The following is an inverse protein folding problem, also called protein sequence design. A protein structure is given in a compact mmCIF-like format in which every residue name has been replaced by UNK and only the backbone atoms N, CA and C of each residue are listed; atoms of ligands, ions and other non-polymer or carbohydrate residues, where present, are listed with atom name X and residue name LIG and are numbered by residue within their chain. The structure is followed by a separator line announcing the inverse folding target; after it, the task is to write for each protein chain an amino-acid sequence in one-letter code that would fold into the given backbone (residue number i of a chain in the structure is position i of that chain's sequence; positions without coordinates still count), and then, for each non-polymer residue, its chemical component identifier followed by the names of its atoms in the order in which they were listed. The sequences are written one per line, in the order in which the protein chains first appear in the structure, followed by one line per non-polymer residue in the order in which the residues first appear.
data_IF_319162641953
#
_entry.id   IF_319162641953
#
_cell.length_a   1.000
_cell.length_b   1.000
_cell.length_c   1.000
_cell.angle_alpha   90.00
_cell.angle_beta   90.00
_cell.angle_gamma   90.00
#
_symmetry.space_group_name_H-M   'P 1'
#
loop_
_entity.id
_entity.type
_entity.pdbx_description
1 polymer ?
#
# COMPACT_ATOMS: atom_id res chain seq x y z
N UNK A 1 26.54 66.06 -18.15
CA UNK A 1 27.68 65.35 -18.80
C UNK A 1 28.37 64.44 -17.59
N UNK A 2 28.67 62.93 -18.78
CA UNK A 2 29.56 62.37 -18.69
C UNK A 2 29.57 61.51 -17.22
N UNK A 3 29.36 59.95 -17.09
CA UNK A 3 29.65 59.03 -18.11
C UNK A 3 29.87 57.83 -16.87
N UNK A 4 28.85 56.70 -17.24
CA UNK A 4 29.72 55.16 -17.53
C UNK A 4 29.95 54.71 -15.81
N UNK A 5 29.47 53.42 -15.32
CA UNK A 5 30.15 52.51 -15.09
C UNK A 5 29.27 51.44 -14.94
N UNK A 6 29.24 50.25 -16.43
CA UNK A 6 29.35 48.98 -16.21
C UNK A 6 28.63 47.93 -15.18
N UNK A 7 27.68 47.12 -15.70
CA UNK A 7 27.37 45.93 -15.62
C UNK A 7 28.40 44.73 -15.38
N UNK A 8 28.57 44.38 -14.58
CA UNK A 8 29.36 42.78 -14.52
C UNK A 8 28.43 41.58 -13.87
N UNK A 9 27.89 40.91 -14.77
CA UNK A 9 27.41 39.45 -14.34
C UNK A 9 28.00 38.77 -14.47
N UNK A 10 28.27 38.65 -12.66
CA UNK A 10 28.75 36.97 -11.95
C UNK A 10 28.16 35.82 -12.61
N UNK A 11 28.50 35.24 -13.62
CA UNK A 11 28.08 33.86 -13.25
C UNK A 11 28.69 33.00 -12.28
N UNK A 12 28.15 32.52 -11.66
CA UNK A 12 28.63 31.22 -10.58
C UNK A 12 28.37 30.27 -11.29
N UNK A 13 29.23 29.60 -12.23
CA UNK A 13 29.10 28.61 -12.13
C UNK A 13 29.37 27.52 -10.90
N UNK A 14 28.63 26.73 -10.65
CA UNK A 14 28.22 25.71 -9.70
C UNK A 14 28.23 24.40 -10.65
N UNK A 15 29.74 24.10 -10.42
CA UNK A 15 29.73 22.49 -11.15
C UNK A 15 29.78 22.09 -9.63
N UNK A 16 28.42 21.15 -9.77
CA UNK A 16 27.37 20.56 -9.15
C UNK A 16 28.19 19.01 -9.15
N UNK A 17 29.51 18.80 -8.47
CA UNK A 17 30.66 17.96 -8.45
C UNK A 17 29.28 16.18 -7.84
N UNK A 18 28.30 16.19 -8.42
CA UNK A 18 28.00 15.13 -7.55
C UNK A 18 28.87 13.93 -7.18
N UNK A 19 28.75 14.38 -5.49
CA UNK A 19 30.05 13.48 -5.07
C UNK A 19 29.01 12.47 -4.51
N UNK A 20 29.53 11.46 -5.25
CA UNK A 20 28.78 9.87 -4.77
C UNK A 20 29.04 9.94 -3.00
N UNK A 21 28.47 9.65 -2.43
CA UNK A 21 28.31 9.89 -1.07
C UNK A 21 29.36 8.62 -0.27
N UNK A 22 30.52 8.76 -0.15
CA UNK A 22 31.06 7.48 -0.14
C UNK A 22 30.73 6.93 1.69
N UNK A 23 30.33 6.05 1.35
CA UNK A 23 30.00 5.00 2.93
C UNK A 23 31.17 5.57 3.88
N UNK A 24 30.77 6.29 4.57
CA UNK A 24 31.90 6.49 6.01
C UNK A 24 32.31 5.42 6.08
N UNK A 25 33.13 5.02 6.52
CA UNK A 25 33.84 3.96 7.47
C UNK A 25 33.04 3.89 8.23
N UNK A 26 31.77 2.52 8.53
CA UNK A 26 31.20 2.84 9.70
C UNK A 26 31.84 2.60 10.75
N UNK A 27 31.39 3.40 11.97
CA UNK A 27 32.42 3.21 13.26
C UNK A 27 32.58 2.27 13.53
N UNK A 28 33.46 1.44 14.09
CA UNK A 28 33.48 0.57 14.63
C UNK A 28 33.18 0.34 16.19
N UNK A 29 32.33 -0.73 16.30
CA UNK A 29 31.80 -0.99 17.84
C UNK A 29 32.35 -1.16 18.51
N UNK A 30 32.61 -0.32 19.39
CA UNK A 30 33.30 -0.55 20.85
C UNK A 30 33.20 -1.92 21.36
N UNK A 31 34.13 -2.42 22.00
CA UNK A 31 34.50 -3.69 22.21
C UNK A 31 33.26 -3.58 23.52
N UNK A 32 32.83 -2.65 23.93
CA UNK A 32 31.74 -2.61 25.22
C UNK A 32 30.85 -3.14 24.44
N UNK A 33 30.24 -2.54 23.27
CA UNK A 33 29.00 -2.82 22.80
C UNK A 33 28.73 -3.80 21.73
N UNK A 34 30.09 -4.68 21.51
CA UNK A 34 30.33 -6.31 20.95
C UNK A 34 29.81 -6.80 22.51
N UNK A 35 30.44 -6.73 23.50
CA UNK A 35 29.83 -7.72 24.53
C UNK A 35 28.83 -7.46 24.86
N UNK A 36 28.02 -6.43 24.97
CA UNK A 36 26.43 -5.95 25.04
C UNK A 36 25.76 -7.15 24.14
N UNK A 37 25.93 -6.84 22.79
CA UNK A 37 25.39 -7.51 21.64
C UNK A 37 25.39 -9.22 22.01
N UNK A 38 26.58 -9.41 22.12
CA UNK A 38 27.04 -10.99 22.53
C UNK A 38 26.11 -11.48 23.70
N UNK A 39 25.62 -10.51 24.76
CA UNK A 39 25.31 -10.97 25.64
C UNK A 39 23.93 -10.82 25.94
N UNK A 40 23.17 -10.06 24.89
CA UNK A 40 21.72 -9.93 24.08
C UNK A 40 21.46 -11.28 23.38
N UNK A 41 22.58 -11.31 22.18
CA UNK A 41 22.06 -12.78 21.40
C UNK A 41 21.95 -14.03 21.92
N UNK A 42 23.00 -14.22 23.48
CA UNK A 42 22.71 -15.56 24.16
C UNK A 42 21.24 -15.57 24.69
N UNK A 43 20.93 -14.30 24.84
CA UNK A 43 19.78 -14.57 25.79
C UNK A 43 18.39 -15.06 24.63
N UNK A 44 18.56 -14.38 23.55
CA UNK A 44 17.66 -15.30 22.60
C UNK A 44 17.75 -16.69 22.33
N UNK A 45 16.69 -17.95 23.05
CA UNK A 45 17.33 -18.89 22.65
C UNK A 45 15.79 -19.56 21.79
N UNK A 46 16.26 -20.87 21.09
CA UNK A 46 15.12 -21.08 20.70
C UNK A 46 14.44 -21.93 21.92
N UNK A 47 14.05 -22.60 22.64
CA UNK A 47 12.63 -22.70 23.52
C UNK A 47 12.16 -21.16 23.87
N UNK A 48 12.71 -20.04 24.29
CA UNK A 48 12.62 -18.74 24.64
C UNK A 48 11.39 -18.59 23.68
N UNK A 49 11.55 -18.74 21.90
CA UNK A 49 11.10 -18.39 20.91
C UNK A 49 9.95 -19.54 21.14
N UNK A 50 10.38 -20.46 21.08
CA UNK A 50 9.15 -21.61 20.67
C UNK A 50 8.41 -21.36 21.86
N UNK A 51 8.31 -21.07 23.08
CA UNK A 51 7.37 -20.67 23.91
C UNK A 51 6.23 -19.54 23.75
N UNK A 52 6.47 -18.53 23.05
CA UNK A 52 5.16 -17.55 22.47
C UNK A 52 5.10 -17.62 21.58
N UNK A 53 5.82 -18.70 20.47
CA UNK A 53 5.32 -18.77 19.41
C UNK A 53 3.91 -20.15 19.67
N UNK A 54 4.39 -20.73 20.68
CA UNK A 54 3.20 -21.85 20.40
C UNK A 54 1.68 -20.78 21.34
N UNK A 55 2.56 -20.32 22.39
CA UNK A 55 1.03 -18.97 23.31
C UNK A 55 0.52 -18.61 21.77
N UNK A 56 0.63 -17.83 20.84
CA UNK A 56 0.31 -17.22 19.83
C UNK A 56 -0.32 -18.01 18.80
N UNK A 57 0.09 -19.68 18.61
CA UNK A 57 -0.81 -20.17 17.83
C UNK A 57 -1.87 -21.03 18.60
N UNK A 58 -1.65 -21.17 20.04
CA UNK A 58 -3.05 -21.46 21.03
C UNK A 58 -4.38 -20.35 21.28
N UNK A 59 -3.27 -18.87 20.85
CA UNK A 59 -4.71 -17.82 20.76
C UNK A 59 -4.98 -17.47 19.70
N UNK A 60 -4.21 -17.84 18.19
CA UNK A 60 -4.59 -18.13 16.81
C UNK A 60 -6.70 -19.58 17.02
N UNK A 61 -5.72 -20.44 17.64
CA UNK A 61 -6.49 -21.43 17.62
C UNK A 61 -8.22 -21.11 18.26
N UNK A 62 -7.75 -20.40 19.54
CA UNK A 62 -9.05 -20.19 20.27
C UNK A 62 -9.46 -19.30 19.39
N UNK A 63 -9.63 -18.65 18.56
CA UNK A 63 -9.99 -17.30 17.98
C UNK A 63 -10.13 -17.75 16.47
N UNK A 64 -10.66 -18.63 16.04
CA UNK A 64 -11.21 -18.91 14.37
C UNK A 64 -9.29 -19.43 13.44
N UNK A 65 -8.80 -19.82 14.17
CA UNK A 65 -7.28 -19.98 13.16
C UNK A 65 -6.27 -18.47 12.96
N UNK A 66 -6.67 -17.53 13.32
CA UNK A 66 -6.08 -16.12 13.17
C UNK A 66 -5.96 -15.50 13.90
N UNK A 67 -5.16 -14.42 14.14
CA UNK A 67 -4.84 -13.35 14.55
C UNK A 67 -4.84 -11.86 13.89
N UNK A 68 -5.76 -11.90 12.96
CA UNK A 68 -6.04 -10.83 11.60
C UNK A 68 -6.28 -9.64 12.32
N UNK A 69 -5.65 -8.39 11.75
CA UNK A 69 -6.84 -7.20 12.37
C UNK A 69 -7.45 -6.74 12.60
N UNK A 70 -8.40 -6.12 14.04
CA UNK A 70 -9.70 -6.14 14.05
C UNK A 70 -10.40 -7.53 14.39
N UNK A 71 -9.47 -8.53 14.70
CA UNK A 71 -10.05 -10.18 15.42
C UNK A 71 -9.96 -10.35 16.56
N UNK A 72 -10.82 -10.64 17.42
CA UNK A 72 -10.67 -11.85 18.64
C UNK A 72 -9.65 -11.74 19.18
N UNK A 73 -8.99 -12.98 18.12
CA UNK A 73 -7.55 -13.32 18.06
C UNK A 73 -6.42 -11.98 18.12
N UNK A 74 -6.70 -10.87 17.06
CA UNK A 74 -5.72 -9.79 17.43
C UNK A 74 -5.50 -9.42 18.76
N UNK A 75 -6.56 -9.03 19.39
CA UNK A 75 -7.13 -8.46 21.04
C UNK A 75 -6.03 -9.32 21.84
N UNK A 76 -6.71 -10.50 21.90
CA UNK A 76 -5.69 -11.61 22.88
C UNK A 76 -4.47 -11.21 22.30
N UNK A 77 -3.77 -11.23 21.17
CA UNK A 77 -2.38 -11.17 21.40
C UNK A 77 -1.89 -9.90 21.54
N UNK A 78 -2.46 -8.98 21.28
CA UNK A 78 -2.53 -7.35 22.26
C UNK A 78 -1.97 -7.35 23.47
N UNK A 79 -3.12 -8.32 24.19
CA UNK A 79 -3.40 -8.51 25.68
C UNK A 79 -2.08 -9.27 26.42
N UNK A 80 -2.09 -10.51 25.54
CA UNK A 80 -0.81 -11.00 25.62
C UNK A 80 0.48 -10.78 25.73
N UNK A 81 0.71 -9.81 24.64
CA UNK A 81 2.29 -9.21 24.68
C UNK A 81 2.56 -7.29 25.90
N UNK A 82 1.29 -7.02 25.41
CA UNK A 82 1.22 -6.27 26.73
C UNK A 82 1.47 -6.19 28.40
N UNK A 83 0.44 -7.36 28.47
CA UNK A 83 0.93 -8.19 29.99
C UNK A 83 2.64 -8.10 30.21
N UNK A 84 3.36 -9.54 29.24
CA UNK A 84 4.20 -9.80 29.18
C UNK A 84 5.30 -8.30 29.59
N UNK A 85 5.20 -7.60 28.68
CA UNK A 85 6.13 -5.97 28.49
C UNK A 85 5.63 -5.40 30.53
N UNK A 86 4.56 -5.96 30.43
CA UNK A 86 4.38 -4.58 31.89
C UNK A 86 4.89 -5.58 32.82
N UNK A 87 4.99 -6.79 32.95
CA UNK A 87 5.09 -7.72 34.04
C UNK A 87 6.70 -8.09 34.05
N UNK A 88 7.43 -7.20 33.07
CA UNK A 88 9.18 -7.12 32.59
C UNK A 88 9.88 -5.93 33.11
N UNK A 89 8.39 -4.81 33.68
CA UNK A 89 8.71 -3.98 33.90
C UNK A 89 8.41 -2.42 32.97
N UNK A 90 8.59 -2.54 31.56
CA UNK A 90 8.32 -1.94 30.92
C UNK A 90 6.78 -0.51 30.60
N UNK A 91 7.21 0.80 30.54
CA UNK A 91 5.82 1.50 30.12
C UNK A 91 5.14 0.98 29.04
N UNK A 92 3.87 0.61 29.19
CA UNK A 92 3.18 -0.07 28.03
C UNK A 92 2.15 0.82 27.68
N UNK A 93 1.59 1.57 26.46
CA UNK A 93 0.52 1.89 25.67
C UNK A 93 0.04 1.16 24.53
N UNK A 94 -1.10 0.77 24.70
CA UNK A 94 -1.83 0.49 23.47
C UNK A 94 -2.31 1.35 22.54
N UNK A 95 -2.25 2.37 21.79
CA UNK A 95 -2.83 3.05 21.22
C UNK A 95 -3.63 2.92 20.14
N UNK A 96 -4.77 2.86 19.85
CA UNK A 96 -5.97 2.84 19.02
C UNK A 96 -5.71 3.80 17.67
N UNK A 97 -5.79 3.02 16.49
CA UNK A 97 -6.25 3.42 15.38
C UNK A 97 -6.96 3.15 14.42
N UNK A 98 -7.37 3.65 13.46
CA UNK A 98 -8.39 3.01 12.66
C UNK A 98 -7.42 2.77 11.11
N UNK A 99 -7.86 1.88 10.40
CA UNK A 99 -7.57 1.02 9.19
C UNK A 99 -8.63 0.63 8.26
N UNK A 100 -8.10 1.26 7.11
CA UNK A 100 -9.21 0.83 5.93
C UNK A 100 -8.63 -0.42 5.02
N UNK A 101 -8.94 -1.43 5.80
CA UNK A 101 -9.24 -2.74 4.62
C UNK A 101 -9.82 -3.14 3.71
N UNK A 102 -9.15 -2.77 2.67
CA UNK A 102 -10.11 -3.38 0.97
C UNK A 102 -9.55 -4.77 0.90
N UNK A 103 -10.54 -5.28 0.66
CA UNK A 103 -10.76 -6.96 -0.08
C UNK A 103 -11.73 -6.78 -1.53
N UNK A 104 -11.09 -7.76 -2.19
CA UNK A 104 -11.75 -7.69 -3.91
C UNK A 104 -12.16 -9.10 -4.12
N UNK A 105 -13.12 -9.69 -4.91
CA UNK A 105 -12.92 -10.69 -5.37
C UNK A 105 -12.26 -10.63 -6.96
N UNK A 106 -11.73 -11.97 -7.65
CA UNK A 106 -11.42 -11.37 -8.82
C UNK A 106 -12.11 -10.55 -9.66
N UNK A 107 -12.16 -9.64 -10.68
CA UNK A 107 -13.16 -9.26 -11.33
C UNK A 107 -13.71 -9.87 -12.48
N UNK A 108 -14.17 -9.27 -13.35
CA UNK A 108 -14.71 -10.18 -14.26
C UNK A 108 -14.75 -8.48 -15.41
N UNK A 109 -14.12 -8.47 -16.94
CA UNK A 109 -14.30 -7.58 -17.90
C UNK A 109 -14.69 -8.21 -19.18
N UNK A 110 -15.45 -7.49 -20.19
CA UNK A 110 -16.11 -8.55 -21.16
C UNK A 110 -16.26 -6.75 -22.05
N UNK A 111 -15.52 -6.71 -23.39
CA UNK A 111 -15.90 -6.16 -24.24
C UNK A 111 -16.03 -6.41 -25.44
N UNK A 112 -17.60 -6.03 -26.26
CA UNK A 112 -18.07 -6.77 -27.65
C UNK A 112 -18.10 -8.01 -27.31
N UNK A 113 -18.57 -9.18 -26.03
CA UNK A 113 -17.99 -10.39 -26.23
C UNK A 113 -16.80 -11.43 -26.02
N UNK A 114 -15.69 -10.36 -25.52
CA UNK A 114 -14.33 -10.82 -25.51
C UNK A 114 -14.34 -10.24 -24.25
N UNK A 115 -13.84 -11.66 -23.76
CA UNK A 115 -13.24 -11.60 -22.10
C UNK A 115 -11.79 -11.42 -22.36
N UNK A 116 -11.30 -10.40 -20.78
CA UNK A 116 -10.76 -9.75 -20.70
C UNK A 116 -9.68 -9.60 -18.98
N UNK A 117 -8.35 -10.75 -18.87
CA UNK A 117 -8.13 -10.70 -17.62
C UNK A 117 -7.58 -9.31 -16.85
N UNK A 118 -8.42 -8.88 -15.93
CA UNK A 118 -8.47 -7.85 -15.23
C UNK A 118 -8.29 -7.73 -13.95
N UNK A 119 -7.98 -6.68 -12.94
CA UNK A 119 -7.81 -6.76 -11.97
C UNK A 119 -8.37 -6.08 -10.98
N UNK A 120 -8.47 -5.71 -10.01
CA UNK A 120 -8.86 -4.68 -8.88
C UNK A 120 -7.97 -3.79 -8.08
N UNK A 121 -8.02 -2.41 -8.95
CA UNK A 121 -7.25 -1.71 -7.85
C UNK A 121 -7.67 -1.24 -6.48
N UNK A 122 -6.74 -1.70 -5.65
CA UNK A 122 -6.90 -1.51 -4.33
C UNK A 122 -7.27 -0.40 -4.20
N UNK A 123 -8.30 0.11 -2.83
CA UNK A 123 -9.35 0.82 -2.57
C UNK A 123 -10.84 1.57 -3.96
N UNK A 124 -11.16 0.43 -4.88
CA UNK A 124 -11.72 0.70 -6.04
C UNK A 124 -13.13 0.31 -5.14
N UNK A 125 -14.52 1.12 -6.14
CA UNK A 125 -15.73 0.67 -5.41
C UNK A 125 -16.51 -0.58 -6.27
N UNK A 126 -16.58 -1.13 -5.75
CA UNK A 126 -17.85 -2.30 -6.56
C UNK A 126 -18.87 -1.94 -7.33
N UNK A 127 -19.31 -2.73 -8.39
CA UNK A 127 -20.00 -2.25 -9.45
C UNK A 127 -21.26 -2.62 -8.68
N UNK A 128 -22.72 -2.65 -9.20
CA UNK A 128 -24.25 -2.66 -8.73
C UNK A 128 -24.13 -4.30 -9.22
N UNK A 129 -24.76 -5.17 -8.05
CA UNK A 129 -24.78 -6.74 -8.40
C UNK A 129 -24.87 -7.32 -9.27
N UNK A 130 -26.08 -6.98 -10.89
CA UNK A 130 -26.17 -7.53 -11.78
C UNK A 130 -24.66 -6.70 -12.58
N UNK A 131 -23.38 -6.45 -12.22
CA UNK A 131 -22.80 -5.83 -12.70
C UNK A 131 -22.95 -4.29 -13.55
N UNK A 132 -22.05 -3.77 -14.49
CA UNK A 132 -22.16 -2.60 -15.15
C UNK A 132 -21.73 -2.78 -16.35
N UNK A 133 -23.05 -2.40 -17.28
CA UNK A 133 -23.17 -2.07 -18.80
C UNK A 133 -22.86 -1.13 -19.33
N UNK A 134 -21.71 -0.46 -20.42
CA UNK A 134 -22.12 0.95 -20.65
C UNK A 134 -20.91 0.52 -22.44
N UNK A 135 -21.31 1.67 -23.06
CA UNK A 135 -20.28 1.90 -24.06
C UNK A 135 -18.95 1.67 -23.69
N UNK A 136 -17.85 1.58 -24.19
CA UNK A 136 -16.63 1.49 -23.87
C UNK A 136 -15.87 2.74 -24.96
N UNK A 137 -15.54 3.57 -24.11
CA UNK A 137 -14.69 5.22 -24.29
C UNK A 137 -13.34 5.02 -24.18
N UNK A 138 -12.71 5.22 -25.70
CA UNK A 138 -11.01 4.98 -25.33
C UNK A 138 -10.48 6.26 -25.25
N UNK A 139 -9.64 7.02 -24.10
CA UNK A 139 -9.07 8.33 -24.80
C UNK A 139 -7.64 7.83 -24.97
N UNK A 140 -7.27 8.33 -26.06
CA UNK A 140 -6.14 8.34 -27.10
C UNK A 140 -5.12 8.54 -25.94
N UNK A 141 -3.98 7.73 -26.72
CA UNK A 141 -3.07 7.71 -25.54
C UNK A 141 -1.96 8.72 -26.19
N UNK A 142 -1.10 9.46 -25.34
CA UNK A 142 -0.42 10.21 -24.96
C UNK A 142 0.74 10.41 -23.95
N UNK A 143 1.19 11.15 -23.51
CA UNK A 143 2.31 10.93 -22.11
C UNK A 143 1.65 11.31 -20.81
N UNK A 144 0.38 11.77 -20.62
CA UNK A 144 -0.35 12.09 -19.60
C UNK A 144 -1.96 11.35 -19.55
N UNK A 145 -2.39 10.39 -20.51
CA UNK A 145 -3.30 10.24 -21.06
C UNK A 145 -4.34 10.35 -19.55
N UNK A 146 -5.72 11.19 -19.46
CA UNK A 146 -7.07 11.36 -18.45
C UNK A 146 -6.35 11.51 -16.96
N UNK A 147 -5.23 12.68 -17.86
CA UNK A 147 -4.84 13.28 -16.18
C UNK A 147 -5.49 14.64 -16.06
N UNK A 148 -6.12 15.57 -16.85
CA UNK A 148 -7.01 16.21 -17.13
C UNK A 148 -7.94 16.54 -18.30
N UNK A 149 -9.33 17.19 -18.05
CA UNK A 149 -10.23 17.31 -18.64
C UNK A 149 -10.04 17.10 -20.31
N UNK A 150 -8.91 18.21 -20.37
CA UNK A 150 -8.61 18.35 -21.97
C UNK A 150 -7.90 17.04 -23.19
N UNK A 151 -8.11 15.90 -21.91
CA UNK A 151 -7.46 14.40 -22.53
C UNK A 151 -8.62 13.83 -23.14
N UNK A 152 -10.03 14.39 -22.38
CA UNK A 152 -11.44 13.91 -23.09
C UNK A 152 -12.31 15.00 -24.05
N UNK A 153 -11.46 15.63 -24.30
CA UNK A 153 -12.03 16.52 -25.19
C UNK A 153 -12.53 15.87 -26.66
N UNK A 154 -13.81 15.97 -27.19
CA UNK A 154 -14.74 15.19 -28.15
C UNK A 154 -14.93 13.81 -27.89
N UNK A 155 -14.66 13.34 -27.37
CA UNK A 155 -15.03 11.84 -26.07
C UNK A 155 -16.79 11.87 -25.47
N UNK A 156 -17.17 10.62 -26.10
CA UNK A 156 -18.76 10.59 -25.09
C UNK A 156 -18.79 9.87 -24.15
N UNK A 157 -17.84 10.70 -22.79
CA UNK A 157 -17.45 10.03 -21.25
C UNK A 157 -19.12 9.94 -20.79
N UNK A 158 -19.94 10.67 -20.77
CA UNK A 158 -20.59 10.50 -19.71
C UNK A 158 -21.82 9.36 -19.73
N UNK A 159 -21.56 8.37 -18.69
CA UNK A 159 -22.29 7.30 -19.50
C UNK A 159 -21.77 6.34 -19.66
N UNK A 160 -20.26 6.38 -19.47
CA UNK A 160 -19.31 5.15 -20.51
C UNK A 160 -18.79 4.61 -19.31
N UNK A 161 -17.69 3.53 -19.76
CA UNK A 161 -16.76 2.77 -19.02
C UNK A 161 -15.61 3.60 -19.80
N UNK A 162 -14.48 4.06 -19.52
CA UNK A 162 -13.36 4.72 -19.88
C UNK A 162 -12.14 3.61 -20.09
N UNK A 163 -11.30 3.58 -21.44
CA UNK A 163 -9.74 2.99 -21.03
C UNK A 163 -8.89 4.17 -21.44
N UNK A 164 -8.09 3.73 -20.43
CA UNK A 164 -6.88 4.65 -20.83
C UNK A 164 -5.54 3.68 -20.36
N UNK A 165 -4.37 4.72 -20.88
CA UNK A 165 -2.80 3.77 -20.15
C UNK A 165 -2.56 4.20 -18.64
N UNK A 166 -2.17 3.53 -18.24
CA UNK A 166 -1.09 3.62 -17.06
C UNK A 166 0.04 4.97 -17.70
N UNK A 167 0.34 5.89 -16.39
CA UNK A 167 1.56 6.66 -16.83
C UNK A 167 1.13 8.23 -16.46
N UNK A 168 2.00 9.38 -16.43
CA UNK A 168 1.49 10.96 -16.05
C UNK A 168 1.10 11.09 -14.93
N UNK A 169 -0.05 10.86 -14.20
CA UNK A 169 -0.23 10.90 -13.13
C UNK A 169 -1.11 9.61 -11.83
N UNK A 170 -1.32 9.88 -10.79
CA UNK A 170 -1.55 8.71 -10.37
C UNK A 170 -2.76 8.45 -10.47
N UNK A 171 -3.28 7.50 -10.05
CA UNK A 171 -4.77 6.12 -10.47
C UNK A 171 -5.58 7.12 -9.90
N UNK A 172 -5.63 7.99 -8.89
CA UNK A 172 -6.80 8.49 -8.04
C UNK A 172 -6.98 9.42 -8.75
N UNK A 173 -5.90 10.36 -9.51
CA UNK A 173 -6.28 11.53 -10.61
C UNK A 173 -7.05 11.32 -11.46
N UNK A 174 -6.57 10.23 -12.29
CA UNK A 174 -7.42 10.13 -13.17
C UNK A 174 -9.05 9.65 -13.37
N UNK A 175 -9.02 8.78 -12.40
CA UNK A 175 -10.63 8.32 -11.64
C UNK A 175 -11.86 9.76 -11.26
N UNK A 176 -10.72 10.34 -10.83
CA UNK A 176 -11.29 11.78 -10.55
C UNK A 176 -11.92 12.15 -11.76
N UNK A 177 -11.35 13.02 -12.46
CA UNK A 177 -11.74 13.72 -13.99
C UNK A 177 -12.59 12.53 -14.51
N UNK A 178 -12.46 11.48 -14.89
CA UNK A 178 -13.12 10.59 -15.62
C UNK A 178 -14.65 10.58 -14.87
N UNK A 179 -14.41 10.83 -13.54
CA UNK A 179 -16.21 10.67 -12.66
C UNK A 179 -16.61 12.26 -12.42
N UNK A 180 -15.92 13.28 -12.74
CA UNK A 180 -16.18 14.55 -12.66
C UNK A 180 -17.19 14.86 -14.07
N UNK A 181 -16.07 13.85 -15.33
CA UNK A 181 -16.96 13.80 -16.51
C UNK A 181 -18.20 13.05 -17.14
N UNK A 182 -18.89 12.38 -15.97
CA UNK A 182 -20.10 11.41 -15.82
C UNK A 182 -19.55 9.48 -16.02
N UNK A 183 -18.24 9.64 -16.10
CA UNK A 183 -17.64 8.19 -16.58
C UNK A 183 -18.71 7.57 -15.59
N UNK A 184 -19.05 6.08 -15.73
CA UNK A 184 -19.42 4.99 -14.57
C UNK A 184 -18.57 4.03 -14.11
N UNK A 185 -17.17 3.41 -14.83
CA UNK A 185 -16.13 3.32 -14.67
C UNK A 185 -14.82 3.24 -14.82
N UNK A 186 -13.92 3.04 -14.71
CA UNK A 186 -12.31 3.16 -15.55
C UNK A 186 -11.78 1.83 -15.26
N UNK A 187 -11.12 1.59 -16.53
CA UNK A 187 -10.20 0.67 -16.97
C UNK A 187 -9.11 1.40 -17.17
N UNK A 188 -8.00 0.96 -16.46
CA UNK A 188 -6.39 1.32 -16.87
C UNK A 188 -5.91 0.60 -17.23
N UNK A 189 -5.31 0.69 -18.40
CA UNK A 189 -4.35 -0.86 -19.41
C UNK A 189 -2.60 0.00 -18.80
N UNK A 190 -1.82 -1.31 -18.55
CA UNK A 190 -0.93 -1.40 -18.17
C UNK A 190 0.09 -0.74 -19.37
N UNK A 191 1.40 -0.06 -18.85
CA UNK A 191 2.39 0.48 -19.74
C UNK A 191 3.89 -0.13 -19.75
N UNK A 192 3.88 -1.18 -19.19
CA UNK A 192 4.72 -1.82 -18.81
C UNK A 192 4.09 -3.40 -19.16
N UNK A 193 5.12 -4.53 -19.86
CA UNK A 193 4.34 -5.46 -20.12
C UNK A 193 5.23 -6.70 -18.91
N UNK A 194 3.80 -7.03 -18.06
CA UNK A 194 3.32 -7.62 -16.84
C UNK A 194 2.40 -8.42 -17.06
N UNK A 195 2.45 -9.34 -16.11
CA UNK A 195 1.33 -10.09 -16.04
C UNK A 195 -0.09 -9.31 -15.04
N UNK A 196 0.51 -9.11 -13.99
CA UNK A 196 0.01 -8.53 -13.14
C UNK A 196 0.39 -6.77 -12.68
N UNK A 197 -0.94 -5.57 -12.82
CA UNK A 197 -0.48 -4.58 -12.38
C UNK A 197 -0.92 -3.72 -11.16
N UNK A 198 -0.05 -4.11 -10.13
CA UNK A 198 -0.45 -3.83 -8.84
C UNK A 198 -0.28 -2.53 -9.17
N UNK A 199 -1.53 -1.83 -8.54
CA UNK A 199 -2.69 -1.11 -8.33
C UNK A 199 -3.12 -0.25 -7.20
N UNK A 200 -2.78 0.86 -6.56
CA UNK A 200 -4.11 1.33 -5.73
C UNK A 200 -4.35 2.61 -6.34
N UNK A 201 -5.29 3.16 -5.38
CA UNK A 201 -6.34 4.20 -5.99
C UNK A 201 -5.56 5.08 -4.44
N UNK A 202 -4.84 4.90 -3.41
CA UNK A 202 -4.90 5.58 -2.12
C UNK A 202 -5.73 4.99 -1.56
N UNK A 203 -5.35 5.04 0.10
CA UNK A 203 -6.15 4.97 1.12
C UNK A 203 -6.98 6.09 1.53
N UNK A 204 -6.64 7.45 1.23
CA UNK A 204 -7.20 8.71 1.78
C UNK A 204 -8.17 9.22 0.64
N UNK A 205 -8.38 8.56 -0.78
CA UNK A 205 -8.88 8.79 -1.52
C UNK A 205 -10.25 8.48 -1.75
N UNK A 206 -10.95 9.76 -1.98
CA UNK A 206 -12.56 10.29 -2.30
C UNK A 206 -12.65 9.01 -3.52
N UNK A 207 -12.43 7.98 -3.44
CA UNK A 207 -13.09 6.91 -5.08
C UNK A 207 -14.73 7.50 -5.48
N UNK A 208 -14.80 7.48 -6.96
CA UNK A 208 -16.01 8.21 -6.97
C UNK A 208 -16.62 6.90 -8.18
N UNK A 209 -15.81 5.78 -8.68
CA UNK A 209 -16.29 4.79 -9.90
C UNK A 209 -15.27 3.80 -9.45
N UNK A 210 -15.41 2.88 -10.11
CA UNK A 210 -15.16 1.43 -9.98
C UNK A 210 -14.09 2.01 -11.26
N UNK A 211 -12.66 1.20 -10.43
CA UNK A 211 -11.53 1.11 -11.35
C UNK A 211 -10.67 0.33 -11.63
N UNK A 212 -10.89 -0.57 -12.32
CA UNK A 212 -9.64 -2.35 -12.47
C UNK A 212 -8.82 -1.86 -13.62
N UNK A 213 -7.26 -2.96 -13.82
CA UNK A 213 -6.87 -2.78 -14.67
C UNK A 213 -6.43 -4.14 -15.74
N UNK A 214 -6.04 -3.53 -17.03
CA UNK A 214 -5.62 -4.96 -17.93
C UNK A 214 -4.22 -4.69 -18.55
N UNK A 215 -3.59 -5.94 -18.48
CA UNK A 215 -2.42 -6.02 -18.85
C UNK A 215 -2.37 -5.08 -20.37
N UNK A 216 -0.54 -4.50 -20.54
CA UNK A 216 -0.57 -3.82 -21.70
C UNK A 216 -1.45 -4.50 -22.68
N UNK A 217 -1.50 -6.15 -23.19
CA UNK A 217 -1.78 -6.42 -24.53
C UNK A 217 -3.31 -6.17 -24.47
N UNK A 218 -3.56 -6.39 -23.76
CA UNK A 218 -5.21 -6.56 -23.53
C UNK A 218 -5.55 -5.19 -23.45
N UNK A 219 -4.91 -4.33 -22.96
CA UNK A 219 -5.09 -2.61 -23.12
C UNK A 219 -5.37 -2.58 -24.85
N UNK A 220 -4.05 -2.79 -25.38
CA UNK A 220 -4.10 -2.82 -26.68
C UNK A 220 -5.11 -3.06 -27.98
N UNK A 221 -5.61 -4.09 -27.30
CA UNK A 221 -6.91 -5.21 -27.85
C UNK A 221 -8.47 -5.07 -27.81
N UNK A 222 -8.39 -3.78 -26.40
CA UNK A 222 -9.61 -3.04 -26.34
C UNK A 222 -9.59 -1.89 -27.06
N UNK A 223 -8.78 -1.20 -27.64
CA UNK A 223 -8.75 -0.40 -27.96
C UNK A 223 -9.46 -0.19 -29.40
N UNK A 224 -9.05 -1.62 -30.07
CA UNK A 224 -9.59 -2.24 -31.37
C UNK A 224 -10.94 -2.77 -31.59
N UNK A 225 -11.43 -3.01 -30.55
CA UNK A 225 -12.99 -3.46 -30.23
C UNK A 225 -13.97 -2.30 -29.72
N UNK A 226 -14.84 -2.33 -30.72
CA UNK A 226 -16.26 -1.06 -30.44
C UNK A 226 -17.03 -2.46 -30.22
N UNK A 227 -18.38 -1.65 -28.85
CA UNK A 227 -18.88 -2.01 -28.27
C UNK A 227 -18.97 -1.67 -26.92
N UNK A 228 -19.98 -2.34 -25.83
CA UNK A 228 -20.64 -2.60 -24.93
C UNK A 228 -19.45 -3.49 -24.08
N UNK A 229 -18.98 -2.26 -22.95
CA UNK A 229 -18.08 -2.95 -21.73
C UNK A 229 -18.93 -3.75 -20.88
N UNK A 230 -18.97 -4.66 -20.18
CA UNK A 230 -19.39 -5.39 -19.09
C UNK A 230 -18.45 -5.72 -18.05
N UNK A 231 -18.33 -4.76 -17.15
CA UNK A 231 -17.56 -4.92 -15.58
C UNK A 231 -18.74 -5.57 -14.53
N UNK A 232 -17.95 -6.35 -13.63
CA UNK A 232 -18.05 -6.77 -12.56
C UNK A 232 -16.88 -6.72 -11.52
N UNK A 233 -17.12 -5.55 -10.34
CA UNK A 233 -16.12 -6.03 -9.44
C UNK A 233 -16.78 -5.92 -8.12
N UNK A 234 -16.73 -6.97 -7.68
CA UNK A 234 -17.16 -7.30 -6.11
C UNK A 234 -15.83 -6.97 -4.97
N UNK A 235 -16.53 -5.73 -4.65
CA UNK A 235 -14.95 -5.07 -3.48
C UNK A 235 -15.70 -4.46 -2.43
N UNK A 236 -15.22 -4.83 -0.87
CA UNK A 236 -15.62 -3.95 0.09
C UNK A 236 -14.64 -2.86 0.36
N UNK A 237 -14.53 -1.85 1.26
CA UNK A 237 -13.67 -0.72 1.62
C UNK A 237 -14.26 -0.68 3.38
N UNK A 238 -13.81 -1.73 4.67
CA UNK A 238 -14.15 -1.67 5.91
C UNK A 238 -13.05 -0.84 6.67
N UNK A 239 -13.69 0.32 7.44
CA UNK A 239 -12.81 0.82 8.77
C UNK A 239 -12.59 -0.35 9.77
N UNK A 240 -11.66 -0.37 10.40
CA UNK A 240 -11.66 -1.41 11.19
C UNK A 240 -10.62 -0.69 12.75
N UNK A 241 -10.49 -0.91 13.97
CA UNK A 241 -9.70 -0.76 14.52
C UNK A 241 -8.70 -1.68 14.87
N UNK A 242 -7.45 -0.97 15.21
CA UNK A 242 -6.79 -1.77 15.49
C UNK A 242 -5.65 -0.97 16.56
N UNK A 243 -4.65 -1.62 16.96
CA UNK A 243 -4.04 -1.53 18.55
C UNK A 243 -1.91 -1.47 17.97
N UNK A 244 -1.51 -0.75 18.55
CA UNK A 244 -0.29 -1.03 18.70
C UNK A 244 0.03 -1.32 20.26
N UNK A 245 1.18 -2.40 20.19
CA UNK A 245 1.73 -2.47 21.55
C UNK A 245 2.58 -1.61 21.65
N UNK A 246 3.40 -0.37 22.40
CA UNK A 246 4.28 0.29 22.74
C UNK A 246 5.03 0.44 23.81
N UNK A 247 6.45 -0.32 23.85
CA UNK A 247 6.62 -0.52 25.18
C UNK A 247 8.26 0.60 25.60
N UNK A 248 8.23 0.87 26.50
CA UNK A 248 9.59 1.72 26.08
C UNK A 248 9.90 2.08 27.86
N UNK A 249 11.32 2.05 27.85
CA UNK A 249 12.20 1.50 29.35
C UNK A 249 11.82 3.10 30.04
N UNK A 250 11.55 2.89 31.49
CA UNK A 250 11.36 3.78 32.44
C UNK A 250 12.69 4.36 32.54
N UNK A 251 13.87 4.00 32.14
CA UNK A 251 15.60 4.84 32.49
C UNK A 251 15.64 4.58 30.95
N UNK A 252 17.10 5.45 30.84
CA UNK A 252 17.70 5.74 29.77
C UNK A 252 17.69 7.38 28.98
N UNK A 253 18.32 7.43 27.43
CA UNK A 253 18.07 8.68 27.41
C UNK A 253 16.98 8.77 26.65
N UNK A 254 16.69 10.05 26.83
CA UNK A 254 15.07 10.46 26.08
C UNK A 254 15.42 10.78 24.68
N UNK A 255 16.24 11.20 24.27
CA UNK A 255 16.84 12.28 23.08
C UNK A 255 17.65 10.82 22.45
N UNK A 256 18.49 9.88 22.54
CA UNK A 256 18.99 8.37 21.76
C UNK A 256 18.16 7.55 22.02
N UNK A 257 17.15 7.34 20.95
CA UNK A 257 16.09 6.33 20.86
C UNK A 257 16.48 5.31 20.00
N UNK A 258 16.30 3.92 20.62
CA UNK A 258 16.29 2.63 19.78
C UNK A 258 15.16 2.35 19.58
N UNK A 259 14.84 1.73 18.63
CA UNK A 259 13.25 1.13 18.15
C UNK A 259 13.88 -0.30 17.35
N UNK A 260 13.07 -1.36 18.73
CA UNK A 260 12.89 -2.94 17.56
C UNK A 260 11.40 -3.18 17.69
N UNK A 261 11.43 -3.80 16.64
CA UNK A 261 9.32 -3.99 16.18
C UNK A 261 9.37 -5.11 15.68
N UNK A 262 8.17 -5.77 15.87
CA UNK A 262 7.47 -6.80 14.67
C UNK A 262 5.92 -6.57 14.61
N UNK A 263 5.39 -6.85 13.29
CA UNK A 263 3.84 -6.56 13.41
C UNK A 263 3.50 -7.59 14.12
N UNK A 264 2.31 -7.62 14.88
CA UNK A 264 1.75 -8.61 15.96
C UNK A 264 0.62 -9.36 15.18
N UNK A 265 -0.69 -8.80 13.65
CA UNK A 265 -0.92 -9.45 13.37
C UNK A 265 -0.57 -10.81 12.26
N UNK A 266 -1.92 -11.71 11.90
CA UNK A 266 -1.50 -12.35 10.75
C UNK A 266 -2.52 -12.21 9.47
N UNK A 267 -2.92 -12.51 8.74
CA UNK A 267 -3.46 -12.70 7.99
C UNK A 267 -4.93 -13.92 8.38
N UNK A 268 -6.32 -13.37 7.81
CA UNK A 268 -6.99 -14.06 8.13
C UNK A 268 -7.16 -15.65 7.73
N UNK A 269 -6.21 -15.96 6.60
CA UNK A 269 -5.99 -17.50 6.22
C UNK A 269 -5.27 -18.28 7.13
N UNK A 270 -4.55 -17.50 8.12
CA UNK A 270 -3.52 -18.73 9.18
C UNK A 270 -3.01 -17.72 10.18
N UNK A 271 -2.45 -18.76 10.96
CA UNK A 271 -2.35 -18.10 12.50
C UNK A 271 -0.94 -17.23 12.48
N UNK A 272 -0.38 -17.10 11.52
CA UNK A 272 0.52 -16.10 11.34
C UNK A 272 1.90 -16.72 11.92
N UNK A 273 2.58 -17.39 12.50
CA UNK A 273 3.46 -18.40 13.30
C UNK A 273 4.85 -17.38 12.68
N UNK A 274 5.26 -17.48 11.30
CA UNK A 274 6.43 -17.02 10.76
C UNK A 274 6.17 -15.51 9.83
N UNK A 275 4.97 -15.40 10.13
CA UNK A 275 4.93 -14.03 9.18
C UNK A 275 3.57 -13.61 10.45
N UNK A 276 3.71 -12.72 11.23
CA UNK A 276 4.99 -12.24 11.94
C UNK A 276 4.86 -12.96 13.32
N UNK A 277 4.96 -13.66 14.18
CA UNK A 277 4.73 -13.98 15.54
C UNK A 277 5.77 -14.63 16.04
N UNK A 278 7.11 -15.28 14.79
CA UNK A 278 8.17 -15.31 14.94
C UNK A 278 9.44 -14.22 15.36
N UNK A 279 8.95 -12.91 14.65
CA UNK A 279 9.31 -11.38 14.87
C UNK A 279 8.65 -11.17 16.38
N UNK A 280 7.63 -10.95 16.59
CA UNK A 280 7.31 -11.16 18.12
C UNK A 280 7.78 -11.93 19.22
N UNK A 281 8.11 -12.85 18.50
CA UNK A 281 8.67 -14.15 19.84
C UNK A 281 10.03 -12.86 20.29
N UNK A 282 10.99 -12.81 19.26
CA UNK A 282 12.29 -12.10 18.98
C UNK A 282 12.58 -10.94 19.84
N UNK A 283 11.74 -10.27 19.57
CA UNK A 283 11.52 -8.71 20.43
C UNK A 283 10.86 -8.71 21.90
#
# INVERSE_FOLDING_TARGET
MSAVLLLSALGCSRSAGQATPTLGELPTASPAAQKFADGLRRQLTVDGMTRHLEKLQDIADANGGNRAAGTPGYQASVDYVAGLLREAGFDVQTPEFEVRMFTAEKPSLSVGGIDVDTDALKYTLATPKEGLTAPLVVVPAGDAPGCVPADYEGLKVKGAVVLLDRGGCPFHAKQSVAAELGALALVVADNVDEDFMPGTLGEDTDVKIPVVSVNKSDGARLRTIPGLATLRVDATTEVIRSHNVIAQTTTGSTSDVVMAGAHLDSVPEGPGLNDNASGVAAV
#
